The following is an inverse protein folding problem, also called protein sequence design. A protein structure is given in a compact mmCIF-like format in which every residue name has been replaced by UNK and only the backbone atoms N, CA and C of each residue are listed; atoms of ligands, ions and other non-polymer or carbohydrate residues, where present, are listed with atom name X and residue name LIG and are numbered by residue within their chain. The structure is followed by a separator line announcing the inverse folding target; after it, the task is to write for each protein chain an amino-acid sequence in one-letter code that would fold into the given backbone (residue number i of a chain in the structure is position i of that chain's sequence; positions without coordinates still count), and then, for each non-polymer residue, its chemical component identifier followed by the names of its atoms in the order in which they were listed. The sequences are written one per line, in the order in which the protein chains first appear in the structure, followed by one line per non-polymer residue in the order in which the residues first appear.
data_IF_347027593929
#
_entry.id   IF_347027593929
#
_cell.length_a   1.000
_cell.length_b   1.000
_cell.length_c   1.000
_cell.angle_alpha   90.00
_cell.angle_beta   90.00
_cell.angle_gamma   90.00
#
_symmetry.space_group_name_H-M   'P 1'
#
loop_
_entity.id
_entity.type
_entity.pdbx_description
1 polymer ?
#
# COMPACT_ATOMS: atom_id res chain seq x y z
N UNK A 1 -8.23 -13.72 -15.98
CA UNK A 1 -6.97 -13.88 -16.30
C UNK A 1 -6.78 -15.23 -14.96
N UNK A 2 -7.26 -15.63 -14.22
CA UNK A 2 -6.88 -17.27 -13.14
C UNK A 2 -7.03 -18.31 -14.27
N UNK A 3 -7.91 -18.16 -15.47
CA UNK A 3 -8.50 -19.56 -16.02
C UNK A 3 -8.20 -18.97 -17.68
N UNK A 4 -7.73 -18.40 -18.22
CA UNK A 4 -7.72 -18.09 -20.18
C UNK A 4 -6.33 -17.11 -20.35
N UNK A 5 -6.05 -17.90 -21.05
CA UNK A 5 -4.72 -17.56 -22.01
C UNK A 5 -4.91 -16.23 -22.27
N UNK A 6 -4.39 -14.85 -21.49
CA UNK A 6 -4.53 -13.88 -22.21
C UNK A 6 -3.26 -13.16 -23.39
N UNK A 7 -3.24 -12.78 -24.49
CA UNK A 7 -2.94 -12.47 -25.32
C UNK A 7 -2.07 -10.71 -24.86
N UNK A 8 -1.13 -10.57 -25.28
CA UNK A 8 -0.49 -9.36 -25.21
C UNK A 8 -1.33 -8.17 -25.61
N UNK A 9 -1.53 -8.34 -26.64
CA UNK A 9 -2.38 -7.48 -27.46
C UNK A 9 -3.94 -7.37 -26.70
N UNK A 10 -4.38 -7.84 -26.34
CA UNK A 10 -5.52 -7.95 -25.67
C UNK A 10 -5.56 -7.13 -24.04
N UNK A 11 -4.22 -7.45 -23.54
CA UNK A 11 -3.71 -6.81 -22.36
C UNK A 11 -3.22 -5.65 -22.43
N UNK A 12 -2.77 -5.19 -23.55
CA UNK A 12 -2.32 -3.61 -23.72
C UNK A 12 -3.72 -2.77 -23.81
N UNK A 13 -4.47 -3.37 -24.96
CA UNK A 13 -6.23 -2.75 -25.19
C UNK A 13 -6.77 -2.42 -23.92
N UNK A 14 -6.84 -3.19 -22.94
CA UNK A 14 -7.68 -3.34 -21.37
C UNK A 14 -6.69 -2.07 -20.74
N UNK A 15 -5.17 -2.05 -20.69
CA UNK A 15 -4.74 -1.27 -20.26
C UNK A 15 -5.04 0.38 -20.63
N UNK A 16 -4.81 0.42 -21.50
CA UNK A 16 -5.23 1.53 -22.46
C UNK A 16 -6.39 2.27 -22.20
N UNK A 17 -7.39 1.33 -21.96
CA UNK A 17 -9.03 1.68 -21.28
C UNK A 17 -8.78 2.22 -20.23
N UNK A 18 -8.21 1.22 -19.50
CA UNK A 18 -8.35 1.92 -18.23
C UNK A 18 -7.23 2.70 -17.62
N UNK A 19 -6.72 3.27 -18.39
CA UNK A 19 -5.73 4.36 -17.72
C UNK A 19 -5.46 5.59 -19.08
N UNK A 20 -6.56 5.84 -19.52
CA UNK A 20 -6.28 6.74 -20.63
C UNK A 20 -5.77 8.06 -20.66
N UNK A 21 -5.97 8.77 -19.40
CA UNK A 21 -5.79 10.03 -18.56
C UNK A 21 -3.93 9.85 -18.83
N UNK A 22 -3.81 9.42 -17.78
CA UNK A 22 -2.63 8.36 -17.51
C UNK A 22 -1.55 8.96 -18.47
N UNK A 23 -1.44 7.89 -19.91
CA UNK A 23 -1.21 7.62 -20.92
C UNK A 23 -0.63 8.90 -21.46
N UNK A 24 -2.16 9.93 -21.93
CA UNK A 24 -2.23 10.91 -22.45
C UNK A 24 -1.12 11.89 -21.72
N UNK A 25 -1.33 12.32 -20.08
CA UNK A 25 -0.04 13.34 -19.60
C UNK A 25 1.08 12.85 -19.81
N UNK A 26 1.16 11.66 -20.35
CA UNK A 26 2.76 11.03 -20.16
C UNK A 26 3.33 12.01 -21.26
N UNK A 27 4.77 13.13 -21.29
CA UNK A 27 4.99 13.89 -21.74
C UNK A 27 6.06 12.61 -22.89
N UNK A 28 6.84 11.63 -21.91
CA UNK A 28 7.69 10.80 -22.36
C UNK A 28 7.52 10.08 -23.50
N UNK A 29 5.56 9.73 -23.67
CA UNK A 29 4.80 9.41 -24.80
C UNK A 29 4.87 9.88 -26.18
N UNK A 30 4.97 11.22 -26.12
CA UNK A 30 4.89 11.96 -27.10
C UNK A 30 6.16 11.77 -28.10
N UNK A 31 7.33 11.58 -27.42
CA UNK A 31 8.40 11.33 -28.12
C UNK A 31 8.24 9.53 -28.84
N UNK A 32 8.77 9.46 -30.41
CA UNK A 32 8.54 8.43 -31.12
C UNK A 32 9.31 7.22 -30.75
N UNK A 33 10.41 7.44 -30.54
CA UNK A 33 11.66 6.69 -29.72
C UNK A 33 10.86 5.86 -28.54
N UNK A 34 10.36 6.85 -27.29
CA UNK A 34 10.45 6.90 -26.36
C UNK A 34 9.09 6.01 -26.06
N UNK A 35 8.15 6.34 -27.19
CA UNK A 35 6.42 5.59 -27.31
C UNK A 35 7.45 3.78 -27.38
N UNK A 36 8.01 3.85 -28.93
CA UNK A 36 8.48 2.38 -28.88
C UNK A 36 8.89 1.73 -28.07
N UNK A 37 10.13 2.59 -27.23
CA UNK A 37 11.03 1.77 -26.16
C UNK A 37 9.61 1.08 -25.04
N UNK A 38 9.06 2.07 -24.69
CA UNK A 38 7.65 1.46 -23.64
C UNK A 38 7.36 0.55 -24.50
N UNK A 39 6.56 0.55 -25.62
CA UNK A 39 5.68 -0.68 -25.91
C UNK A 39 6.65 -1.85 -26.11
N UNK A 40 7.85 -1.84 -25.97
CA UNK A 40 9.15 -3.09 -26.28
C UNK A 40 9.05 -3.28 -24.53
N UNK A 41 9.46 -2.49 -23.83
CA UNK A 41 9.58 -3.09 -22.44
C UNK A 41 7.94 -3.53 -21.47
N UNK A 42 6.93 -3.16 -22.20
CA UNK A 42 6.23 -3.54 -21.76
C UNK A 42 5.38 -5.07 -22.76
N UNK A 43 6.22 -5.30 -23.69
CA UNK A 43 5.89 -6.42 -23.99
C UNK A 43 7.58 -7.56 -23.56
N UNK A 44 7.99 -7.11 -23.50
CA UNK A 44 9.08 -7.95 -21.99
C UNK A 44 8.39 -8.47 -20.91
N UNK A 45 8.15 -7.48 -20.43
CA UNK A 45 7.32 -7.66 -18.65
C UNK A 45 6.39 -8.37 -18.79
N UNK A 46 5.23 -8.52 -19.62
CA UNK A 46 4.21 -9.63 -20.09
C UNK A 46 4.89 -10.86 -20.50
N UNK A 47 5.94 -10.81 -21.31
CA UNK A 47 6.27 -12.19 -21.42
C UNK A 47 6.88 -13.41 -20.53
N UNK A 48 7.94 -11.98 -19.63
CA UNK A 48 8.53 -12.33 -18.57
C UNK A 48 7.67 -12.88 -17.33
N UNK A 49 6.36 -12.14 -17.32
CA UNK A 49 5.30 -12.67 -16.26
C UNK A 49 4.58 -14.04 -16.80
N UNK A 50 4.19 -14.08 -18.29
CA UNK A 50 3.47 -15.36 -18.86
C UNK A 50 4.77 -16.62 -18.58
N UNK A 51 6.47 -16.18 -18.54
CA UNK A 51 6.38 -17.69 -18.55
C UNK A 51 7.31 -17.64 -16.89
N UNK A 52 6.78 -16.67 -16.21
CA UNK A 52 6.82 -17.16 -15.00
C UNK A 52 5.87 -17.87 -13.91
N UNK A 53 4.55 -17.68 -14.26
CA UNK A 53 3.79 -18.12 -14.25
C UNK A 53 3.09 -19.14 -14.51
N UNK A 54 3.75 -19.87 -16.21
CA UNK A 54 3.41 -20.79 -16.93
C UNK A 54 4.61 -22.26 -16.08
N UNK A 55 5.71 -21.46 -15.76
CA UNK A 55 7.05 -22.38 -16.02
C UNK A 55 7.35 -22.67 -14.68
N UNK A 56 7.97 -21.33 -14.18
CA UNK A 56 8.68 -21.45 -12.50
C UNK A 56 7.40 -21.47 -11.59
N UNK A 57 6.22 -21.64 -11.89
CA UNK A 57 5.23 -21.71 -10.87
C UNK A 57 5.18 -23.10 -10.11
N UNK A 58 5.34 -23.68 -11.75
CA UNK A 58 5.23 -25.32 -11.34
C UNK A 58 6.49 -26.08 -11.38
N UNK A 59 7.77 -25.42 -10.93
CA UNK A 59 9.15 -25.98 -10.64
C UNK A 59 8.88 -26.28 -9.36
N UNK A 60 9.87 -27.14 -9.45
CA UNK A 60 10.21 -27.78 -7.90
C UNK A 60 10.85 -27.19 -6.69
N UNK A 61 9.65 -26.94 -5.87
CA UNK A 61 10.14 -25.96 -4.55
C UNK A 61 9.20 -24.82 -4.53
N UNK A 62 8.73 -24.49 -5.72
CA UNK A 62 8.06 -23.14 -5.36
C UNK A 62 6.17 -23.31 -5.25
N UNK A 63 6.02 -24.58 -5.75
CA UNK A 63 4.43 -24.69 -5.64
C UNK A 63 3.67 -23.76 -5.75
N UNK A 64 3.39 -23.12 -6.57
CA UNK A 64 2.19 -21.78 -6.25
C UNK A 64 1.29 -22.29 -7.42
N UNK A 65 0.06 -22.12 -7.13
CA UNK A 65 -1.37 -21.98 -7.78
C UNK A 65 -1.78 -20.68 -8.38
N UNK A 66 -1.52 -20.54 -9.55
CA UNK A 66 -2.62 -19.01 -9.97
C UNK A 66 -3.76 -18.72 -10.24
N UNK A 67 -4.30 -20.65 -10.15
CA UNK A 67 -6.00 -20.88 -9.71
C UNK A 67 -6.54 -20.11 -8.74
N UNK A 68 -5.78 -20.37 -7.38
CA UNK A 68 -6.02 -20.19 -6.08
C UNK A 68 -5.20 -18.87 -5.32
N UNK A 69 -5.41 -17.62 -6.01
CA UNK A 69 -4.45 -16.84 -5.47
C UNK A 69 -5.27 -15.40 -5.26
N UNK A 70 -5.22 -14.55 -4.57
CA UNK A 70 -5.58 -13.01 -4.27
C UNK A 70 -4.77 -12.27 -4.68
N UNK A 71 -4.83 -11.53 -5.69
CA UNK A 71 -4.35 -10.34 -6.41
C UNK A 71 -4.55 -9.24 -5.26
N UNK A 72 -3.38 -8.37 -4.98
CA UNK A 72 -3.88 -7.01 -4.88
C UNK A 72 -4.28 -7.09 -2.94
N UNK A 73 -4.31 -7.86 -2.09
CA UNK A 73 -4.67 -8.37 -0.86
C UNK A 73 -4.16 -6.89 0.19
N UNK A 74 -4.62 -6.33 0.92
CA UNK A 74 -4.32 -5.49 1.67
C UNK A 74 -4.54 -5.75 3.69
N UNK A 75 -3.50 -5.55 3.78
CA UNK A 75 -3.25 -5.33 5.62
C UNK A 75 -3.56 -4.59 6.15
N UNK A 76 -3.61 -4.67 7.72
CA UNK A 76 -3.66 -2.99 8.33
C UNK A 76 -3.39 -4.04 9.49
N UNK A 77 -1.64 -3.56 9.29
CA UNK A 77 -0.66 -4.31 11.11
C UNK A 77 -0.85 -3.01 12.64
N UNK A 78 -1.58 -3.24 13.20
CA UNK A 78 -2.00 -2.30 14.72
C UNK A 78 -0.43 -1.92 15.24
N UNK A 79 0.36 -3.77 15.55
CA UNK A 79 1.33 -3.83 16.61
C UNK A 79 2.51 -3.21 15.83
N UNK A 80 2.73 -3.35 14.69
CA UNK A 80 3.78 -2.21 13.73
C UNK A 80 3.31 -0.79 13.72
N UNK A 81 2.65 -0.51 13.28
CA UNK A 81 2.01 0.70 12.88
C UNK A 81 1.75 0.35 11.18
N UNK A 82 1.80 0.04 10.74
CA UNK A 82 2.15 -0.28 9.16
C UNK A 82 0.97 -1.14 8.14
N UNK A 83 0.50 -0.31 7.67
CA UNK A 83 -0.16 -1.44 6.36
C UNK A 83 0.35 -1.26 5.11
N UNK A 84 -0.55 -2.05 3.91
CA UNK A 84 0.25 -2.66 3.19
C UNK A 84 -0.35 -3.40 2.01
N UNK A 85 -0.09 -3.16 0.90
CA UNK A 85 -0.61 -4.55 -0.29
C UNK A 85 0.25 -5.14 -0.83
N UNK A 86 -0.10 -6.46 -1.22
CA UNK A 86 0.73 -7.32 -1.75
C UNK A 86 0.42 -7.21 -2.93
N UNK A 87 1.27 -8.15 -4.21
CA UNK A 87 1.03 -8.22 -5.32
C UNK A 87 0.06 -9.17 -5.62
N UNK A 88 0.49 -9.83 -5.09
CA UNK A 88 -0.04 -11.76 -5.31
C UNK A 88 0.51 -12.36 -3.93
N UNK A 89 -0.83 -13.24 -3.52
CA UNK A 89 -0.77 -14.31 -2.51
C UNK A 89 -1.51 -15.48 -2.46
N UNK A 90 -1.41 -16.48 -2.21
CA UNK A 90 -1.82 -17.66 -2.25
C UNK A 90 -2.81 -17.26 -1.50
N UNK A 91 -4.42 -18.00 -1.72
CA UNK A 91 -5.61 -18.05 -0.56
C UNK A 91 -5.41 -18.39 0.45
N UNK A 92 -4.70 -19.48 0.68
CA UNK A 92 -3.91 -20.09 1.92
C UNK A 92 -2.91 -19.27 3.03
N UNK A 93 -2.39 -17.95 2.28
CA UNK A 93 -1.31 -17.32 2.94
C UNK A 93 0.07 -18.02 2.84
N UNK A 94 -0.12 -19.24 2.18
CA UNK A 94 1.39 -20.00 2.31
C UNK A 94 2.87 -19.26 1.81
N UNK A 95 2.66 -18.45 0.56
CA UNK A 95 3.35 -17.52 0.49
C UNK A 95 2.67 -16.44 -0.82
N UNK A 96 3.67 -15.56 -1.25
CA UNK A 96 3.26 -14.01 -1.67
C UNK A 96 4.58 -14.01 -2.76
N UNK A 97 4.40 -13.38 -3.78
CA UNK A 97 4.66 -12.67 -4.64
C UNK A 97 5.14 -11.18 -4.66
N UNK A 98 5.66 -10.09 -4.32
CA UNK A 98 6.11 -8.75 -4.71
C UNK A 98 6.47 -8.35 -5.72
N UNK A 99 6.01 -7.57 -6.77
CA UNK A 99 6.47 -7.07 -8.07
C UNK A 99 7.20 -5.94 -8.38
N UNK A 100 7.86 -6.24 -9.01
CA UNK A 100 9.58 -4.34 -9.27
C UNK A 100 9.03 -4.95 -11.27
N UNK A 101 8.65 -3.76 -11.82
CA UNK A 101 9.20 -3.57 -13.03
C UNK A 101 10.48 -2.50 -13.32
N UNK A 102 10.94 -2.09 -12.04
CA UNK A 102 12.68 -1.75 -12.22
C UNK A 102 13.57 -2.50 -12.78
N UNK A 103 15.04 -2.15 -12.65
CA UNK A 103 16.09 -3.06 -12.12
C UNK A 103 16.05 -3.11 -11.31
N UNK A 104 16.68 -4.72 -11.13
CA UNK A 104 17.69 -5.05 -10.03
C UNK A 104 18.95 -4.54 -10.13
N UNK A 105 19.64 -4.69 -9.04
CA UNK A 105 21.36 -4.54 -8.64
C UNK A 105 22.40 -5.14 -9.41
N UNK A 106 22.60 -4.90 -10.76
CA UNK A 106 23.77 -5.83 -11.71
C UNK A 106 24.93 -5.64 -11.07
N UNK A 107 25.54 -6.82 -10.74
CA UNK A 107 27.20 -6.53 -10.65
C UNK A 107 27.84 -7.22 -11.33
N UNK A 108 28.96 -6.05 -11.73
CA UNK A 108 29.49 -6.42 -13.21
C UNK A 108 30.22 -7.14 -13.14
N UNK A 109 31.10 -7.63 -11.45
CA UNK A 109 32.12 -8.35 -11.67
C UNK A 109 31.88 -9.93 -11.80
N UNK A 110 30.54 -10.38 -11.42
CA UNK A 110 29.84 -11.66 -11.98
C UNK A 110 28.42 -12.20 -12.91
N UNK A 111 27.97 -10.91 -13.44
CA UNK A 111 27.09 -11.34 -14.47
C UNK A 111 25.87 -11.36 -13.57
N UNK A 112 25.81 -11.52 -12.12
CA UNK A 112 24.84 -12.01 -11.07
C UNK A 112 23.76 -10.63 -10.95
N UNK A 113 22.82 -10.64 -10.80
CA UNK A 113 21.41 -10.06 -10.60
C UNK A 113 21.08 -10.27 -9.20
N UNK A 114 21.44 -9.04 -8.30
CA UNK A 114 20.30 -9.45 -6.63
C UNK A 114 19.46 -7.92 -6.98
N UNK A 115 18.26 -8.68 -5.84
CA UNK A 115 17.65 -7.73 -5.12
C UNK A 115 18.14 -7.03 -4.47
N UNK A 116 17.25 -5.57 -4.85
CA UNK A 116 17.74 -4.10 -4.64
C UNK A 116 17.10 -4.53 -2.99
N UNK A 117 18.12 -3.93 -1.84
CA UNK A 117 17.95 -3.82 -0.55
C UNK A 117 16.68 -3.38 0.02
N UNK A 118 16.14 -2.10 -0.17
CA UNK A 118 14.61 -1.57 0.28
C UNK A 118 13.88 -2.64 -0.32
N UNK A 119 13.49 -3.37 -1.63
CA UNK A 119 12.94 -4.35 -2.04
C UNK A 119 12.61 -5.44 -1.53
N UNK A 120 14.30 -6.14 -0.85
CA UNK A 120 14.30 -6.95 0.27
C UNK A 120 13.36 -6.82 1.72
N UNK A 121 13.12 -5.42 1.84
CA UNK A 121 12.86 -5.22 3.67
C UNK A 121 11.74 -4.92 3.19
N UNK A 122 10.80 -4.29 1.74
CA UNK A 122 9.58 -4.41 1.83
C UNK A 122 8.70 -6.04 1.68
N UNK A 123 9.37 -7.18 1.70
CA UNK A 123 9.17 -8.38 1.78
C UNK A 123 9.22 -8.88 3.12
N UNK A 124 10.07 -8.65 3.76
CA UNK A 124 10.52 -8.76 5.31
C UNK A 124 9.57 -8.10 5.78
N UNK A 125 9.30 -6.97 5.49
CA UNK A 125 7.69 -6.42 6.49
C UNK A 125 6.80 -6.45 6.65
N UNK A 126 6.64 -7.17 4.80
CA UNK A 126 4.88 -7.91 4.53
C UNK A 126 4.99 -9.32 5.62
N UNK A 127 6.26 -10.29 5.49
CA UNK A 127 5.79 -11.33 6.14
C UNK A 127 5.55 -10.89 8.32
N UNK A 128 6.20 -9.91 8.29
CA UNK A 128 5.95 -9.55 9.82
C UNK A 128 4.73 -9.08 9.89
N UNK A 129 4.29 -7.90 9.02
CA UNK A 129 2.72 -7.78 8.67
C UNK A 129 1.92 -9.36 8.75
N UNK A 130 1.42 -9.85 7.86
CA UNK A 130 1.16 -11.41 8.10
C UNK A 130 1.58 -11.92 9.25
N UNK A 131 2.58 -12.27 10.17
CA UNK A 131 2.76 -12.36 11.08
C UNK A 131 1.76 -11.70 12.12
N UNK A 132 2.05 -10.89 12.79
CA UNK A 132 1.82 -9.94 13.64
C UNK A 132 0.09 -9.83 13.38
N UNK A 133 -0.36 -9.42 12.39
CA UNK A 133 -1.90 -9.43 11.90
C UNK A 133 -2.71 -10.71 11.70
N UNK A 134 -2.12 -11.96 11.17
CA UNK A 134 -2.97 -12.83 10.48
C UNK A 134 -2.40 -14.59 11.51
N UNK A 135 -1.66 -13.87 12.43
CA UNK A 135 -0.84 -15.11 13.57
C UNK A 135 0.02 -15.83 12.72
N UNK A 136 0.36 -16.11 11.09
CA UNK A 136 1.47 -16.63 10.46
C UNK A 136 2.57 -16.99 11.04
N UNK A 137 2.77 -18.00 10.93
CA UNK A 137 4.66 -18.05 11.07
C UNK A 137 5.35 -17.73 9.86
N UNK A 138 6.05 -16.83 10.47
CA UNK A 138 6.79 -16.15 9.26
C UNK A 138 7.99 -16.76 8.26
N UNK A 139 8.19 -18.18 9.31
CA UNK A 139 9.12 -19.34 8.91
C UNK A 139 8.69 -19.87 7.46
N UNK A 140 6.94 -20.27 7.81
CA UNK A 140 6.38 -20.68 6.97
C UNK A 140 5.45 -20.39 5.62
N UNK A 141 5.83 -19.23 6.20
CA UNK A 141 5.32 -18.16 4.56
C UNK A 141 6.65 -17.71 3.72
N UNK A 142 6.40 -18.36 2.41
CA UNK A 142 7.26 -18.20 1.53
C UNK A 142 7.13 -16.84 0.68
N UNK A 143 7.82 -16.19 0.61
CA UNK A 143 7.94 -14.88 0.01
C UNK A 143 8.88 -14.66 -0.82
N UNK A 144 8.48 -14.03 -2.23
CA UNK A 144 9.14 -14.18 -3.34
C UNK A 144 9.31 -13.03 -3.88
N UNK A 145 10.34 -12.49 -4.65
CA UNK A 145 10.29 -10.93 -5.17
C UNK A 145 10.50 -11.26 -6.50
N UNK A 146 9.56 -10.97 -7.66
CA UNK A 146 9.56 -11.14 -9.21
C UNK A 146 10.10 -9.67 -9.72
N UNK A 147 11.43 -9.51 -10.48
CA UNK A 147 11.74 -7.85 -11.32
C UNK A 147 11.28 -8.81 -12.75
N UNK A 148 9.72 -8.03 -13.01
CA UNK A 148 9.55 -8.65 -14.52
C UNK A 148 10.47 -8.16 -15.74
N UNK A 149 11.76 -7.19 -15.30
CA UNK A 149 12.44 -7.32 -16.48
C UNK A 149 13.50 -9.11 -16.82
N UNK A 150 13.10 -9.81 -15.76
CA UNK A 150 13.78 -11.01 -15.21
C UNK A 150 12.82 -12.23 -15.57
N UNK A 151 12.84 -13.52 -15.78
CA UNK A 151 11.56 -14.42 -15.39
C UNK A 151 12.47 -14.97 -14.35
N UNK A 152 12.42 -14.62 -13.59
CA UNK A 152 13.21 -14.81 -12.04
C UNK A 152 12.69 -14.44 -10.61
N UNK A 153 12.28 -15.41 -9.85
CA UNK A 153 11.54 -15.83 -8.68
C UNK A 153 12.73 -15.58 -7.66
N UNK A 154 13.12 -14.24 -6.35
CA UNK A 154 13.63 -14.01 -5.69
C UNK A 154 13.31 -14.58 -4.45
N UNK A 155 13.58 -15.99 -3.83
CA UNK A 155 13.21 -15.98 -2.45
C UNK A 155 13.73 -14.80 -1.48
N UNK A 156 12.84 -14.56 -0.82
CA UNK A 156 13.45 -14.06 0.72
C UNK A 156 13.79 -14.86 2.10
N UNK A 157 14.55 -14.46 2.40
CA UNK A 157 15.00 -15.15 4.39
C UNK A 157 15.05 -14.43 4.87
N UNK A 158 13.92 -14.48 5.89
CA UNK A 158 13.38 -14.19 6.92
C UNK A 158 14.87 -13.56 7.93
N UNK A 159 15.03 -12.34 7.85
CA UNK A 159 15.91 -11.61 8.66
C UNK A 159 14.98 -10.83 9.87
N UNK A 160 15.08 -10.86 11.22
CA UNK A 160 14.65 -9.89 11.83
C UNK A 160 15.44 -8.68 12.46
N UNK A 161 16.88 -9.23 12.45
CA UNK A 161 17.87 -7.91 12.67
C UNK A 161 17.12 -6.32 12.09
N UNK A 162 16.98 -7.08 10.34
CA UNK A 162 16.98 -5.65 9.46
C UNK A 162 15.49 -5.90 9.96
N UNK A 163 14.07 -6.41 10.12
CA UNK A 163 13.00 -5.90 10.35
C UNK A 163 13.12 -4.69 11.80
N UNK A 164 13.85 -5.29 12.71
CA UNK A 164 13.78 -4.59 13.39
C UNK A 164 14.80 -2.55 13.53
N UNK A 165 15.67 -2.79 12.28
CA UNK A 165 16.39 -1.53 12.11
C UNK A 165 15.14 -0.38 11.36
N UNK A 166 14.12 -1.33 10.88
CA UNK A 166 13.69 -0.48 9.72
C UNK A 166 12.59 -0.17 10.47
N UNK A 167 11.70 -1.11 11.55
CA UNK A 167 11.06 -0.33 12.45
C UNK A 167 11.40 0.28 13.44
N UNK A 168 12.88 0.59 13.81
CA UNK A 168 13.41 1.44 14.51
C UNK A 168 13.82 2.93 13.92
N UNK A 169 13.91 2.54 12.80
CA UNK A 169 13.52 3.90 11.37
C UNK A 169 12.59 4.30 11.56
N UNK A 170 11.33 4.33 11.14
CA UNK A 170 9.52 4.16 11.28
C UNK A 170 9.47 4.93 12.96
N UNK A 171 10.03 4.14 13.79
CA UNK A 171 9.77 4.97 15.06
C UNK A 171 10.67 6.41 14.91
N UNK A 172 11.67 6.39 14.63
CA UNK A 172 12.33 7.91 14.51
C UNK A 172 11.33 9.12 13.25
N UNK A 173 11.05 8.12 12.78
CA UNK A 173 9.90 9.38 11.56
C UNK A 173 9.35 9.88 12.43
N UNK A 174 8.21 8.74 12.95
CA UNK A 174 7.28 9.22 13.59
C UNK A 174 6.95 9.62 14.88
N UNK A 175 8.31 9.87 15.53
CA UNK A 175 8.80 10.45 16.95
C UNK A 175 9.03 12.08 16.09
N UNK A 176 9.63 12.38 15.26
CA UNK A 176 9.65 13.76 15.00
C UNK A 176 8.50 14.35 14.49
N UNK A 177 7.84 13.56 13.50
CA UNK A 177 6.08 13.88 12.95
C UNK A 177 5.58 13.69 14.34
N UNK A 178 5.93 13.20 15.38
CA UNK A 178 4.59 13.34 16.55
C UNK A 178 5.12 14.70 17.66
N UNK A 179 6.05 14.75 17.55
CA UNK A 179 7.06 16.28 18.01
C UNK A 179 6.87 17.14 17.45
N UNK A 180 6.32 17.43 16.12
CA UNK A 180 6.35 18.77 15.63
C UNK A 180 4.66 18.68 15.76
N UNK A 181 3.27 18.02 16.30
CA UNK A 181 2.73 17.96 15.82
C UNK A 181 2.24 18.14 17.76
N UNK A 182 2.88 17.70 18.50
CA UNK A 182 2.68 17.74 20.33
C UNK A 182 2.92 19.44 20.17
N UNK A 183 4.16 19.52 19.85
CA UNK A 183 4.84 21.14 20.46
C UNK A 183 4.34 22.40 19.94
N UNK A 184 3.71 22.27 18.86
CA UNK A 184 3.21 23.04 17.57
C UNK A 184 3.62 24.86 18.05
N UNK A 185 5.19 24.43 17.68
CA UNK A 185 6.21 25.61 17.72
C UNK A 185 7.13 25.51 16.79
N UNK A 186 6.61 26.74 16.13
CA UNK A 186 7.66 27.69 14.83
C UNK A 186 9.03 27.30 15.32
N UNK A 187 9.54 27.29 16.08
CA UNK A 187 10.50 27.28 16.58
C UNK A 187 11.26 25.69 16.39
N UNK A 188 10.24 25.08 16.91
CA UNK A 188 10.79 23.52 17.39
C UNK A 188 11.05 23.28 15.11
N UNK A 189 9.36 23.35 14.75
CA UNK A 189 9.84 23.34 13.37
C UNK A 189 10.92 23.30 12.72
N UNK A 190 11.06 25.11 12.70
CA UNK A 190 12.24 25.52 12.03
C UNK A 190 13.43 24.73 12.41
N UNK A 191 14.02 24.07 13.51
CA UNK A 191 14.88 23.65 13.83
C UNK A 191 15.06 22.21 13.31
N UNK A 192 14.04 21.50 13.41
CA UNK A 192 13.40 19.89 12.51
C UNK A 192 14.02 20.08 10.90
N UNK A 193 13.72 21.23 10.23
CA UNK A 193 13.43 21.44 9.21
C UNK A 193 14.96 21.78 8.53
N UNK A 194 15.54 22.47 9.77
CA UNK A 194 16.84 23.27 9.07
C UNK A 194 17.90 21.47 9.77
N UNK A 195 17.53 20.86 10.26
CA UNK A 195 18.58 19.41 10.23
C UNK A 195 18.33 19.10 9.30
N UNK A 196 17.21 18.74 8.60
CA UNK A 196 17.06 18.20 7.21
C UNK A 196 18.81 18.77 6.71
N UNK A 197 19.61 18.15 6.43
CA UNK A 197 21.14 19.21 5.62
C UNK A 197 22.28 17.99 5.70
N UNK A 198 22.81 18.05 4.42
CA UNK A 198 23.77 16.94 4.52
C UNK A 198 25.28 16.38 5.11
N UNK A 199 24.89 17.39 6.07
CA UNK A 199 26.48 16.69 7.46
C UNK A 199 25.28 16.15 8.21
N UNK A 200 23.90 16.65 8.73
CA UNK A 200 22.92 15.53 9.74
C UNK A 200 22.60 14.32 9.32
N UNK A 201 22.01 14.09 8.14
CA UNK A 201 21.53 13.19 7.31
C UNK A 201 22.55 12.22 6.75
N UNK A 202 23.73 12.54 6.47
CA UNK A 202 24.88 11.82 6.70
C UNK A 202 25.73 10.94 7.60
N UNK A 203 25.17 11.00 8.27
CA UNK A 203 26.01 10.40 9.70
C UNK A 203 26.87 9.15 9.30
N UNK A 204 26.52 8.31 8.71
CA UNK A 204 27.45 7.16 8.07
C UNK A 204 28.72 7.59 7.01
N UNK A 205 28.96 8.86 6.91
CA UNK A 205 30.01 9.29 5.92
C UNK A 205 29.93 8.96 4.34
N UNK A 206 28.90 8.59 3.97
CA UNK A 206 28.85 8.23 2.52
C UNK A 206 29.56 8.97 1.75
N UNK A 207 30.55 8.57 0.89
CA UNK A 207 31.23 8.99 -0.04
C UNK A 207 30.82 7.69 -1.50
N UNK A 208 30.78 8.75 -2.45
CA UNK A 208 30.79 7.89 -3.96
C UNK A 208 29.51 8.55 -4.83
N UNK A 209 29.50 7.53 -5.97
CA UNK A 209 28.79 8.17 -6.64
C UNK A 209 27.12 8.62 -6.33
N UNK A 210 26.57 7.64 -5.74
CA UNK A 210 25.32 7.16 -5.34
C UNK A 210 24.87 8.74 -4.29
N UNK A 211 25.64 8.78 -3.21
CA UNK A 211 25.66 10.48 -2.78
C UNK A 211 25.99 11.45 -3.50
N UNK A 212 26.76 11.86 -4.03
CA UNK A 212 27.05 13.02 -4.52
C UNK A 212 26.26 13.25 -5.99
N UNK A 213 25.66 12.22 -6.61
CA UNK A 213 24.68 12.44 -7.64
C UNK A 213 23.30 12.27 -7.32
N UNK A 214 23.12 11.79 -6.02
CA UNK A 214 21.30 11.76 -6.18
C UNK A 214 21.10 12.07 -4.88
N UNK A 215 21.63 11.85 -3.86
CA UNK A 215 21.40 11.98 -2.26
C UNK A 215 21.75 13.12 -2.23
N UNK A 216 23.08 13.71 -1.84
CA UNK A 216 23.09 15.39 -1.53
C UNK A 216 22.47 16.44 -2.08
N UNK A 217 22.40 16.43 -3.91
CA UNK A 217 22.06 17.43 -4.58
C UNK A 217 19.95 17.74 -4.16
N UNK A 218 19.90 16.33 -3.38
CA UNK A 218 17.74 16.60 -3.46
C UNK A 218 18.32 17.37 -2.07
N UNK A 219 19.06 17.06 -0.93
CA UNK A 219 19.02 17.44 0.56
C UNK A 219 19.35 19.10 -0.21
N UNK A 220 20.24 19.35 -0.82
CA UNK A 220 21.17 20.76 -0.74
C UNK A 220 20.03 21.85 -1.24
N UNK A 221 19.00 20.96 -2.43
CA UNK A 221 18.35 21.78 -3.39
C UNK A 221 17.26 22.39 -1.93
N UNK A 222 16.58 21.36 -1.26
CA UNK A 222 15.53 21.60 -0.55
C UNK A 222 15.96 22.68 0.50
N UNK A 223 17.29 22.46 1.27
CA UNK A 223 17.92 23.60 1.87
C UNK A 223 18.13 25.68 1.22
N UNK A 224 18.24 25.17 0.27
CA UNK A 224 18.79 26.52 -0.59
C UNK A 224 17.70 27.06 -0.78
N UNK A 225 16.51 26.73 -1.50
CA UNK A 225 15.28 27.19 -1.45
C UNK A 225 14.25 27.24 -0.04
N UNK A 226 14.92 26.66 1.26
CA UNK A 226 14.12 27.16 2.70
C UNK A 226 15.11 28.18 2.99
N UNK A 227 16.19 28.74 2.39
CA UNK A 227 17.12 29.66 2.98
C UNK A 227 16.88 30.73 2.29
N UNK A 228 16.87 30.51 0.73
CA UNK A 228 16.15 31.71 0.46
C UNK A 228 14.74 32.61 0.68
N UNK A 229 13.89 31.66 1.46
CA UNK A 229 12.85 32.96 1.56
C UNK A 229 12.76 33.44 2.77
N UNK A 230 12.15 34.61 2.24
CA UNK A 230 11.86 36.01 3.99
C UNK A 230 11.76 35.03 4.94
N UNK A 231 11.79 35.82 5.85
CA UNK A 231 10.98 35.75 7.62
C UNK A 231 9.86 35.58 7.39
N UNK A 232 8.73 36.03 6.33
CA UNK A 232 7.45 36.11 7.03
C UNK A 232 7.21 35.01 5.47
N UNK A 233 7.68 34.33 4.80
CA UNK A 233 7.37 33.41 3.82
C UNK A 233 7.85 31.68 4.88
N UNK A 234 9.04 31.26 5.49
CA UNK A 234 9.02 30.83 6.28
C UNK A 234 8.26 30.91 7.78
N UNK A 235 8.01 31.92 8.29
CA UNK A 235 6.97 31.38 9.35
C UNK A 235 6.00 31.10 8.79
N UNK A 236 4.97 31.51 7.96
CA UNK A 236 4.10 30.72 6.97
C UNK A 236 3.88 29.29 6.79
N UNK A 237 5.41 29.03 5.88
CA UNK A 237 5.49 27.67 5.48
C UNK A 237 5.52 26.97 7.14
N UNK A 238 6.03 27.10 7.71
CA UNK A 238 6.32 26.48 9.43
C UNK A 238 4.48 26.45 9.93
N UNK A 239 3.87 26.99 9.88
CA UNK A 239 2.73 27.29 10.68
C UNK A 239 1.62 26.23 9.55
N UNK A 240 1.66 26.38 8.02
CA UNK A 240 1.00 25.32 7.59
C UNK A 240 1.52 23.95 7.69
N UNK A 241 2.89 23.89 7.35
CA UNK A 241 3.57 22.59 8.17
C UNK A 241 3.28 22.00 9.50
N UNK A 242 3.31 22.63 10.49
CA UNK A 242 2.51 22.30 11.62
C UNK A 242 0.97 21.88 12.02
N UNK A 243 0.12 22.82 11.38
CA UNK A 243 -1.41 22.64 10.35
C UNK A 243 -1.17 21.37 9.83
N UNK A 244 -1.04 20.76 8.72
CA UNK A 244 -1.47 20.04 8.22
C UNK A 244 -0.21 18.32 8.47
N UNK A 245 0.43 18.72 9.57
CA UNK A 245 0.77 17.81 10.30
C UNK A 245 0.17 17.28 11.77
N UNK A 246 -0.45 18.05 12.13
CA UNK A 246 -1.62 17.97 13.18
C UNK A 246 -2.97 17.02 12.73
N UNK A 247 -3.12 18.20 11.52
CA UNK A 247 -4.56 17.27 10.61
C UNK A 247 -3.93 15.93 10.35
N UNK A 248 -3.08 15.57 9.94
CA UNK A 248 -2.65 14.12 9.38
C UNK A 248 -2.50 13.24 10.67
N UNK A 249 -2.23 13.60 11.97
CA UNK A 249 -2.09 12.98 13.33
C UNK A 249 -3.71 12.94 13.19
N UNK A 250 -4.49 13.94 13.52
CA UNK A 250 -6.19 13.49 13.99
C UNK A 250 -6.51 13.01 13.15
N UNK A 251 -6.36 12.76 12.16
CA UNK A 251 -7.31 12.13 10.99
C UNK A 251 -6.71 10.61 10.87
N UNK A 252 -5.92 10.13 11.62
CA UNK A 252 -5.15 8.73 11.76
C UNK A 252 -5.77 8.48 13.23
N UNK A 253 -5.41 9.19 14.50
CA UNK A 253 -5.45 8.98 15.57
C UNK A 253 -6.79 9.06 16.35
N UNK A 254 -7.49 10.13 15.63
CA UNK A 254 -8.65 10.70 15.78
C UNK A 254 -8.37 12.26 17.11
N UNK A 255 -9.46 12.78 17.20
CA UNK A 255 -9.12 14.09 17.98
C UNK A 255 -9.43 13.25 19.84
N UNK A 256 -8.29 14.00 20.46
CA UNK A 256 -7.55 13.50 21.62
C UNK A 256 -8.97 14.24 22.67
N UNK A 257 -9.76 15.39 22.07
CA UNK A 257 -10.59 16.45 23.35
C UNK A 257 -11.93 15.49 22.72
N UNK A 258 -12.15 14.82 22.20
CA UNK A 258 -13.69 13.91 22.02
C UNK A 258 -14.06 12.73 22.50
N UNK A 259 -14.22 12.08 23.45
CA UNK A 259 -14.85 10.74 24.15
C UNK A 259 -14.85 9.77 23.07
N UNK A 260 -15.19 10.24 22.00
CA UNK A 260 -15.45 9.29 20.56
C UNK A 260 -14.11 8.88 19.94
N UNK A 261 -14.24 7.88 19.61
CA UNK A 261 -12.92 7.17 18.99
C UNK A 261 -13.28 8.00 17.19
N UNK A 262 -12.45 9.08 16.74
CA UNK A 262 -12.69 9.59 15.12
C UNK A 262 -11.55 9.27 15.02
N UNK A 263 -11.44 9.65 13.48
CA UNK A 263 -10.37 8.74 12.11
C UNK A 263 -9.56 7.58 12.02
N UNK A 264 -8.78 7.45 11.34
CA UNK A 264 -8.76 5.83 10.81
C UNK A 264 -8.79 5.04 12.19
N UNK A 265 -8.14 5.33 13.15
CA UNK A 265 -8.39 3.84 14.51
C UNK A 265 -9.13 3.64 15.20
N UNK A 266 -10.14 4.79 14.67
CA UNK A 266 -11.69 4.09 14.87
C UNK A 266 -12.06 2.60 14.66
N UNK A 267 -11.39 2.22 13.06
CA UNK A 267 -11.65 1.69 12.69
C UNK A 267 -11.49 -0.67 13.39
N UNK A 268 -10.39 0.29 14.31
CA UNK A 268 -9.90 -1.18 14.68
C UNK A 268 -10.30 -1.25 16.37
N UNK A 269 -10.17 0.17 17.22
CA UNK A 269 -9.85 0.46 18.55
C UNK A 269 -11.46 0.50 18.50
N UNK A 270 -12.72 1.03 17.81
CA UNK A 270 -14.16 1.18 18.70
C UNK A 270 -14.39 -0.42 18.21
N UNK A 271 -15.35 -0.99 19.43
CA UNK A 271 -16.37 -1.89 19.36
C UNK A 271 -17.70 -1.67 18.21
N UNK A 272 -18.10 -3.19 18.15
CA UNK A 272 -18.81 -3.40 16.91
C UNK A 272 -20.49 -2.01 17.26
N UNK A 273 -20.42 -2.28 18.43
CA UNK A 273 -21.96 -1.23 18.88
C UNK A 273 -21.13 0.18 19.15
N UNK A 274 -20.18 0.49 19.49
CA UNK A 274 -20.04 2.02 19.32
C UNK A 274 -20.04 2.45 17.47
N UNK A 275 -19.62 1.57 16.86
CA UNK A 275 -19.45 1.62 15.28
C UNK A 275 -20.88 1.65 14.69
N UNK A 276 -21.81 0.78 15.38
CA UNK A 276 -23.16 0.65 15.21
C UNK A 276 -24.27 1.98 15.05
N UNK A 277 -23.44 2.33 17.03
CA UNK A 277 -24.30 3.63 17.21
C UNK A 277 -23.94 4.77 16.83
N UNK A 278 -22.32 5.13 16.12
CA UNK A 278 -22.02 5.87 15.00
C UNK A 278 -22.33 6.16 13.61
N UNK A 279 -22.96 4.68 13.44
CA UNK A 279 -23.54 4.44 11.98
C UNK A 279 -22.38 4.77 11.09
N UNK A 280 -20.84 3.93 11.62
CA UNK A 280 -19.91 3.58 11.05
C UNK A 280 -19.56 2.27 10.60
N UNK A 281 -20.47 1.38 10.81
CA UNK A 281 -20.31 0.27 10.11
C UNK A 281 -21.78 -0.67 9.34
N UNK A 282 -21.66 -1.11 8.12
CA UNK A 282 -22.67 -2.08 8.10
C UNK A 282 -22.53 -3.73 7.91
N UNK A 283 -23.09 -4.43 8.57
CA UNK A 283 -22.57 -5.80 9.13
C UNK A 283 -23.50 -6.91 8.66
N UNK A 284 -23.22 -8.23 8.82
CA UNK A 284 -24.20 -8.99 8.58
C UNK A 284 -24.90 -8.89 6.60
N UNK A 285 -23.84 -8.92 6.18
CA UNK A 285 -23.63 -8.90 4.46
C UNK A 285 -23.52 -9.73 3.96
N UNK A 286 -24.32 -10.57 3.34
CA UNK A 286 -23.98 -12.07 2.48
C UNK A 286 -23.38 -10.88 0.61
N UNK A 287 -22.62 -12.10 -0.06
CA UNK A 287 -22.81 -11.93 -1.23
C UNK A 287 -23.99 -12.62 -2.21
N UNK A 288 -24.45 -11.20 -3.16
CA UNK A 288 -25.51 -11.58 -3.81
C UNK A 288 -25.05 -12.07 -5.08
N UNK A 289 -23.87 -10.99 -5.45
CA UNK A 289 -23.32 -10.96 -6.91
C UNK A 289 -22.16 -10.85 -6.76
N UNK A 290 -21.01 -11.46 -6.99
CA UNK A 290 -19.63 -11.33 -7.26
C UNK A 290 -18.79 -10.64 -8.52
N UNK A 291 -19.01 -9.69 -9.08
CA UNK A 291 -18.20 -9.22 -10.14
C UNK A 291 -16.82 -9.05 -10.25
N UNK A 292 -16.28 -9.82 -8.78
CA UNK A 292 -14.86 -8.68 -8.54
C UNK A 292 -13.85 -9.05 -9.62
N UNK A 293 -13.97 -10.23 -10.43
CA UNK A 293 -13.49 -10.31 -11.52
C UNK A 293 -13.63 -9.52 -12.76
N UNK A 294 -14.54 -8.79 -12.88
CA UNK A 294 -14.80 -8.50 -14.37
C UNK A 294 -14.03 -6.85 -14.14
N UNK A 295 -12.98 -6.67 -15.01
CA UNK A 295 -12.35 -5.93 -15.10
C UNK A 295 -12.16 -4.55 -15.90
N UNK A 296 -14.04 -4.17 -15.98
CA UNK A 296 -14.42 -2.87 -16.07
C UNK A 296 -15.12 -1.96 -14.89
N UNK A 297 -15.59 -3.21 -14.27
CA UNK A 297 -16.40 -3.06 -13.07
C UNK A 297 -16.45 -3.92 -11.76
N UNK A 298 -15.07 -4.17 -11.47
CA UNK A 298 -14.72 -5.00 -10.34
C UNK A 298 -15.99 -4.38 -9.68
N UNK A 299 -16.36 -5.37 -8.16
CA UNK A 299 -17.59 -5.03 -7.90
C UNK A 299 -18.52 -6.12 -7.00
N UNK A 300 -19.12 -5.57 -6.27
CA UNK A 300 -20.01 -6.85 -5.27
C UNK A 300 -21.01 -6.15 -5.22
N UNK A 301 -22.17 -6.50 -5.28
CA UNK A 301 -23.82 -6.63 -4.54
C UNK A 301 -23.64 -7.25 -3.37
N UNK A 302 -24.24 -6.59 -2.43
CA UNK A 302 -24.15 -7.49 -1.08
C UNK A 302 -25.58 -7.06 -0.49
N UNK A 303 -26.29 -8.23 -0.21
CA UNK A 303 -27.58 -7.84 0.76
C UNK A 303 -27.04 -7.73 2.20
N UNK A 304 -28.06 -7.13 2.97
CA UNK A 304 -28.10 -7.14 4.51
C UNK A 304 -28.97 -8.20 5.06
N UNK A 305 -28.77 -8.73 5.85
CA UNK A 305 -29.52 -9.52 6.71
C UNK A 305 -30.67 -8.77 7.18
N UNK A 306 -31.99 -9.49 7.17
CA UNK A 306 -33.35 -8.76 7.19
C UNK A 306 -33.68 -7.66 8.57
N UNK A 307 -32.77 -8.50 9.68
CA UNK A 307 -32.88 -7.69 10.97
C UNK A 307 -31.80 -6.31 11.28
N UNK A 308 -31.38 -6.35 10.38
CA UNK A 308 -30.20 -4.87 10.71
C UNK A 308 -30.68 -3.66 9.37
N UNK A 309 -31.22 -3.73 8.69
CA UNK A 309 -31.60 -2.75 7.77
C UNK A 309 -32.85 -1.79 8.13
N UNK A 310 -33.56 -3.47 8.36
CA UNK A 310 -35.47 -2.80 8.97
C UNK A 310 -35.13 -2.41 10.56
N UNK A 311 -34.20 -2.62 11.43
CA UNK A 311 -33.81 -2.07 12.95
C UNK A 311 -34.09 -0.81 13.10
N UNK A 312 -35.52 0.06 13.19
CA UNK A 312 -35.43 1.61 13.69
C UNK A 312 -34.78 2.68 14.01
N UNK A 313 -33.67 2.31 14.94
CA UNK A 313 -32.46 2.22 15.44
C UNK A 313 -31.42 2.36 14.88
N UNK A 314 -31.18 1.73 13.25
CA UNK A 314 -29.85 2.14 12.76
C UNK A 314 -30.08 2.61 11.60
N UNK A 315 -29.59 3.95 11.55
CA UNK A 315 -29.23 4.80 10.27
C UNK A 315 -27.60 4.97 10.08
N UNK A 316 -27.06 3.70 9.27
CA UNK A 316 -25.58 3.89 8.80
C UNK A 316 -25.49 5.47 8.08
N UNK A 317 -24.65 5.52 8.48
CA UNK A 317 -23.97 7.07 7.57
C UNK A 317 -23.36 7.07 6.36
N UNK A 318 -23.56 6.06 5.80
CA UNK A 318 -23.01 5.94 4.16
C UNK A 318 -23.65 6.58 3.16
N UNK A 319 -23.24 6.84 2.52
CA UNK A 319 -23.43 7.26 1.15
C UNK A 319 -22.67 6.94 -0.14
N UNK A 320 -23.56 6.99 -1.75
CA UNK A 320 -22.74 6.88 -2.50
C UNK A 320 -21.78 7.92 -2.92
N UNK A 321 -20.56 7.12 -3.24
CA UNK A 321 -19.28 7.60 -3.41
C UNK A 321 -18.08 7.21 -2.27
N UNK A 322 -18.94 6.94 -1.56
CA UNK A 322 -18.15 6.49 -0.07
C UNK A 322 -17.00 5.65 -0.18
N UNK A 323 -15.86 5.92 0.19
CA UNK A 323 -14.71 5.14 0.25
C UNK A 323 -15.27 4.22 1.73
N UNK A 324 -14.85 2.96 1.38
CA UNK A 324 -15.08 1.98 2.05
C UNK A 324 -14.27 1.02 2.55
N UNK A 325 -14.13 0.11 3.31
CA UNK A 325 -12.90 -1.08 3.84
C UNK A 325 -13.73 -2.32 3.98
N UNK A 326 -14.07 -3.27 3.21
CA UNK A 326 -14.53 -4.57 3.26
C UNK A 326 -13.99 -5.67 4.14
N UNK A 327 -14.14 -6.58 5.28
CA UNK A 327 -13.67 -7.45 6.02
C UNK A 327 -14.43 -8.43 5.98
N UNK A 328 -13.85 -10.08 6.15
CA UNK A 328 -14.61 -11.11 6.30
C UNK A 328 -14.88 -10.78 8.36
N UNK A 329 -15.92 -11.11 8.35
CA UNK A 329 -16.46 -11.67 9.69
C UNK A 329 -16.93 -12.27 10.48
N UNK A 330 -16.43 -13.26 11.06
CA UNK A 330 -17.09 -14.48 11.28
C UNK A 330 -17.01 -14.49 13.04
N UNK A 331 -16.49 -13.84 13.57
CA UNK A 331 -16.42 -13.69 15.23
C UNK A 331 -16.25 -12.25 15.57
N UNK A 332 -16.97 -11.66 17.06
CA UNK A 332 -17.04 -10.55 17.49
C UNK A 332 -15.10 -9.99 17.53
N UNK A 333 -14.42 -10.89 17.63
CA UNK A 333 -12.80 -10.20 17.55
C UNK A 333 -12.62 -10.06 16.05
N UNK A 334 -13.26 -10.01 14.99
CA UNK A 334 -12.85 -9.73 13.73
C UNK A 334 -12.55 -8.19 13.52
N UNK A 335 -11.66 -7.62 13.03
CA UNK A 335 -11.93 -6.33 12.57
C UNK A 335 -10.87 -6.21 11.56
N UNK A 336 -10.62 -4.93 10.97
CA UNK A 336 -9.47 -4.72 10.26
C UNK A 336 -7.81 -5.00 10.22
N UNK A 337 -7.33 -5.38 11.30
CA UNK A 337 -6.40 -5.55 11.91
C UNK A 337 -5.83 -7.08 11.69
N UNK A 338 -6.92 -7.71 11.89
CA UNK A 338 -6.76 -9.40 11.44
C UNK A 338 -7.15 -10.28 10.52
N UNK A 339 -7.91 -9.51 9.82
CA UNK A 339 -8.41 -9.90 8.11
C UNK A 339 -7.67 -9.13 7.26
N UNK A 340 -7.59 -10.04 6.13
CA UNK A 340 -7.69 -8.79 5.12
C UNK A 340 -8.92 -8.31 4.81
N UNK A 341 -8.04 -6.70 3.90
CA UNK A 341 -9.17 -6.37 4.11
C UNK A 341 -9.47 -5.75 2.48
N UNK A 342 -10.33 -4.92 1.49
CA UNK A 342 -10.51 -5.07 0.39
C UNK A 342 -11.04 -3.55 0.30
N UNK A 343 -10.51 -2.34 -0.52
CA UNK A 343 -11.21 -1.21 -0.26
C UNK A 343 -12.11 -0.67 -1.55
N UNK A 344 -13.02 -0.20 -1.54
CA UNK A 344 -14.58 -0.20 -2.61
C UNK A 344 -14.87 1.44 -2.27
N UNK A 345 -15.46 1.60 -3.00
CA UNK A 345 -16.56 3.10 -3.28
C UNK A 345 -18.09 2.23 -3.02
N UNK A 346 -19.22 2.91 -2.49
CA UNK A 346 -20.57 2.87 -2.40
C UNK A 346 -20.97 3.29 -4.05
N UNK A 347 -21.68 2.58 -4.77
CA UNK A 347 -22.47 2.80 -6.01
C UNK A 347 -23.36 3.00 -5.92
N UNK A 348 -24.21 2.38 -4.78
CA UNK A 348 -25.49 2.26 -4.08
C UNK A 348 -26.00 2.31 -3.51
N UNK A 349 -26.71 2.47 -2.60
CA UNK A 349 -27.08 2.11 -1.53
C UNK A 349 -28.80 2.05 -1.51
N UNK A 350 -29.69 1.04 -1.26
CA UNK A 350 -30.72 0.45 -0.89
C UNK A 350 -31.02 0.56 0.33
N UNK A 351 -32.39 -0.01 0.57
CA UNK A 351 -33.00 -0.31 2.01
C UNK A 351 -32.55 -2.19 2.05
N UNK A 352 -32.30 -2.58 0.96
CA UNK A 352 -32.25 -3.93 0.87
C UNK A 352 -30.45 -4.86 0.45
N UNK A 353 -30.07 -3.56 -0.35
CA UNK A 353 -28.56 -4.41 -1.32
C UNK A 353 -27.62 -3.18 -1.23
N UNK A 354 -26.40 -3.35 -1.14
CA UNK A 354 -25.60 -2.02 -1.57
C UNK A 354 -24.77 -2.90 -2.88
N UNK A 355 -24.33 -1.97 -3.58
CA UNK A 355 -23.79 -2.14 -4.67
C UNK A 355 -22.35 -1.28 -4.55
N UNK A 356 -21.39 -2.16 -4.66
CA UNK A 356 -19.75 -1.87 -4.18
C UNK A 356 -18.75 -1.62 -5.44
N UNK A 357 -17.91 -0.97 -5.73
CA UNK A 357 -17.03 -1.03 -6.77
C UNK A 357 -15.89 -1.24 -6.10
N UNK A 358 -14.95 -2.23 -5.96
CA UNK A 358 -13.71 -2.50 -5.75
C UNK A 358 -12.72 -1.71 -6.48
N UNK A 359 -11.94 -0.93 -5.38
CA UNK A 359 -10.46 -0.14 -6.39
C UNK A 359 -9.11 -1.01 -6.84
N UNK A 360 -9.28 -2.49 -5.97
CA UNK A 360 -8.33 -3.55 -6.47
C UNK A 360 -9.37 -4.99 -6.09
N UNK A 361 -8.50 -5.57 -7.80
CA UNK A 361 -9.30 -6.80 -7.35
C UNK A 361 -8.29 -8.04 -7.61
#
# INVERSE_FOLDING_TARGET
AKSEEIDYRTCMQKAFRRYPIELAACSDLRDKEKERQFFEDCKLHFDHIRETVNDTFHAAGYELDKTDAVLEPSYICEALGLQGRLDYMQRDMSSFIEMKSGKADEYAIRGKVEPKENNKVQMLLYQAVLQYSMGMDHRKVKAYLLYTRYPLLYPSRPSWAMVRRVIDLRNRIVADEYGIQLRNSLEYTSQKLEEINASTLNERGLKGRFWETYLRPSIDNFQSKLKALSALEKNYFYAVYNFITKELYTSKSGDVDYEGRTGAASLWLSTLAEKCEAGEIIYDLKIKENHAADEYKAGLTLTAGSEMLHAETFLPNFRQGDAIILYERNCDTDNVTNKMVFKGNIEYLTENEIGIRLRAT
#
